data_IF_112505046178
#
_entry.id   IF_112505046178
#
_cell.length_a   1.000
_cell.length_b   1.000
_cell.length_c   1.000
_cell.angle_alpha   90.00
_cell.angle_beta   90.00
_cell.angle_gamma   90.00
#
_symmetry.space_group_name_H-M   'P 1'
#
loop_
_entity.id
_entity.type
_entity.pdbx_description
1 polymer ?
#
# COMPACT_ATOMS: atom_id res chain seq x y z
N UNK A 1 19.00 -17.88 2.55
CA UNK A 1 18.04 -18.48 3.27
C UNK A 1 17.86 -19.38 2.57
N UNK A 2 16.52 -19.65 1.61
CA UNK A 2 16.57 -21.02 0.83
C UNK A 2 16.35 -21.02 -0.63
N UNK A 3 16.39 -19.84 -1.17
CA UNK A 3 16.21 -19.21 -2.39
C UNK A 3 17.49 -19.33 -2.67
N UNK A 4 18.89 -19.28 -2.16
CA UNK A 4 19.67 -19.26 -2.78
C UNK A 4 20.39 -20.60 -2.40
N UNK A 5 19.82 -21.50 -1.49
CA UNK A 5 20.80 -22.82 -1.67
C UNK A 5 20.07 -23.59 -2.82
N UNK A 6 18.77 -23.40 -2.80
CA UNK A 6 17.64 -23.93 -4.42
C UNK A 6 18.43 -23.21 -5.75
N UNK A 7 18.83 -21.79 -5.62
CA UNK A 7 20.04 -21.18 -6.68
C UNK A 7 21.02 -22.02 -7.48
N UNK A 8 21.49 -22.59 -5.86
CA UNK A 8 22.82 -22.90 -6.05
C UNK A 8 23.28 -24.42 -6.46
N UNK A 9 21.62 -25.08 -6.61
CA UNK A 9 20.78 -26.23 -7.11
C UNK A 9 21.41 -27.70 -6.20
N UNK A 10 21.21 -27.18 -4.96
CA UNK A 10 20.87 -28.14 -3.76
C UNK A 10 19.40 -29.01 -4.03
N UNK A 11 19.81 -30.08 -3.47
CA UNK A 11 18.29 -31.03 -3.20
C UNK A 11 17.80 -30.35 -1.61
N UNK A 12 16.25 -30.92 -1.56
CA UNK A 12 15.74 -30.36 -0.39
C UNK A 12 16.28 -31.19 0.38
N UNK A 13 17.18 -32.38 0.51
CA UNK A 13 17.39 -33.21 1.95
C UNK A 13 18.64 -32.19 2.52
N UNK A 14 19.48 -31.95 1.63
CA UNK A 14 21.01 -31.44 1.55
C UNK A 14 20.46 -29.35 2.58
N UNK A 15 19.25 -28.93 1.95
CA UNK A 15 18.79 -28.14 2.06
C UNK A 15 18.62 -28.11 3.41
N UNK A 16 17.38 -28.75 3.91
CA UNK A 16 17.13 -29.00 5.23
C UNK A 16 17.50 -29.45 6.09
N UNK A 17 19.42 -29.94 5.84
CA UNK A 17 20.28 -30.53 6.81
C UNK A 17 20.84 -29.25 6.88
N UNK A 18 21.19 -28.32 6.12
CA UNK A 18 21.52 -27.02 6.33
C UNK A 18 21.03 -26.04 6.91
N UNK A 19 19.62 -26.25 6.70
CA UNK A 19 18.63 -24.80 7.25
C UNK A 19 18.31 -25.31 8.79
N UNK A 20 18.06 -26.35 9.02
CA UNK A 20 17.61 -27.01 10.06
C UNK A 20 15.91 -27.60 10.14
N UNK A 21 15.63 -26.77 8.62
CA UNK A 21 13.67 -27.15 8.54
C UNK A 21 13.78 -28.34 8.24
N UNK A 22 12.30 -28.83 8.72
CA UNK A 22 11.56 -29.88 7.80
C UNK A 22 11.64 -30.22 6.37
N UNK A 23 12.09 -31.26 6.07
CA UNK A 23 11.82 -31.28 4.09
C UNK A 23 10.18 -30.72 3.93
N UNK A 24 9.79 -30.97 4.52
CA UNK A 24 8.09 -30.92 3.98
C UNK A 24 8.38 -29.06 3.63
N UNK A 25 8.61 -28.61 4.67
CA UNK A 25 8.93 -27.29 4.55
C UNK A 25 9.87 -26.56 3.75
N UNK A 26 10.84 -27.08 3.86
CA UNK A 26 11.89 -27.10 2.19
C UNK A 26 11.28 -27.31 0.95
N UNK A 27 10.65 -28.65 1.29
CA UNK A 27 10.10 -28.64 -0.24
C UNK A 27 8.92 -28.07 -0.85
N UNK A 28 7.90 -26.92 0.69
CA UNK A 28 6.97 -25.88 -0.15
C UNK A 28 7.43 -24.54 -0.26
N UNK A 29 8.35 -24.28 0.22
CA UNK A 29 9.74 -23.09 -0.57
C UNK A 29 9.69 -23.62 -1.74
N UNK A 30 10.28 -24.31 -2.23
CA UNK A 30 10.59 -25.03 -3.25
C UNK A 30 9.50 -24.74 -4.25
N UNK A 31 8.14 -25.36 -4.06
CA UNK A 31 7.12 -25.06 -4.81
C UNK A 31 6.91 -23.69 -5.02
N UNK A 32 6.70 -22.94 -4.19
CA UNK A 32 6.49 -21.33 -4.25
C UNK A 32 8.05 -20.58 -5.34
N UNK A 33 9.17 -20.88 -5.11
CA UNK A 33 9.73 -20.47 -5.99
C UNK A 33 9.99 -20.95 -7.09
N UNK A 34 9.66 -21.98 -7.80
CA UNK A 34 8.88 -22.76 -8.63
C UNK A 34 8.03 -22.32 -9.43
N UNK A 35 7.28 -21.94 -8.64
CA UNK A 35 6.10 -21.02 -9.32
C UNK A 35 5.77 -19.35 -9.62
N UNK A 36 7.08 -18.82 -9.23
CA UNK A 36 7.11 -17.04 -9.50
C UNK A 36 6.32 -16.66 -8.39
N UNK A 37 6.00 -17.32 -6.76
CA UNK A 37 5.29 -17.09 -5.99
C UNK A 37 6.53 -15.77 -4.56
N UNK A 38 7.02 -14.71 -5.21
CA UNK A 38 7.50 -13.78 -4.58
C UNK A 38 6.74 -13.29 -3.15
N UNK A 39 5.68 -12.61 -3.46
CA UNK A 39 4.45 -11.74 -2.53
C UNK A 39 4.34 -13.18 -1.39
N UNK A 40 3.99 -14.44 -1.96
CA UNK A 40 3.44 -15.16 -1.10
C UNK A 40 4.55 -15.87 -0.14
N UNK A 41 6.01 -15.71 -0.74
CA UNK A 41 7.19 -15.84 0.13
C UNK A 41 7.12 -15.28 0.91
N UNK A 42 7.18 -13.90 0.56
CA UNK A 42 7.33 -12.98 2.19
C UNK A 42 6.65 -13.12 2.98
N UNK A 43 5.31 -13.28 2.82
CA UNK A 43 4.36 -13.53 3.40
C UNK A 43 4.73 -14.51 4.61
N UNK A 44 4.85 -15.63 4.35
CA UNK A 44 5.23 -16.86 4.79
C UNK A 44 6.52 -16.55 5.37
N UNK A 45 7.38 -16.40 4.89
CA UNK A 45 9.20 -15.83 6.27
C UNK A 45 8.83 -14.92 6.98
N UNK A 46 7.55 -13.97 6.75
CA UNK A 46 6.96 -13.24 8.11
C UNK A 46 6.01 -13.70 8.93
N UNK A 47 5.68 -14.72 8.73
CA UNK A 47 4.73 -15.08 9.51
C UNK A 47 3.41 -15.05 9.35
N UNK A 48 2.98 -13.83 8.45
CA UNK A 48 1.92 -13.30 8.38
C UNK A 48 0.67 -14.52 7.33
N UNK A 49 1.30 -15.22 6.87
CA UNK A 49 0.59 -16.28 5.93
C UNK A 49 1.44 -17.33 6.40
N UNK A 50 0.83 -18.72 6.66
CA UNK A 50 1.23 -20.12 7.12
C UNK A 50 1.29 -21.04 5.66
N UNK A 51 2.92 -21.43 5.87
CA UNK A 51 2.80 -22.09 4.88
C UNK A 51 1.81 -22.86 3.36
N UNK A 52 0.88 -23.45 4.22
CA UNK A 52 0.22 -24.68 3.68
C UNK A 52 -1.06 -24.00 3.18
N UNK A 53 -1.31 -22.40 3.66
CA UNK A 53 -2.42 -21.30 3.08
C UNK A 53 -1.64 -21.27 1.79
N UNK A 54 -0.77 -20.75 2.07
CA UNK A 54 0.59 -20.26 0.69
C UNK A 54 0.53 -20.93 -0.36
N UNK A 55 0.33 -22.65 -0.14
CA UNK A 55 0.37 -23.64 -0.65
C UNK A 55 -1.13 -23.66 -1.55
N UNK A 56 -1.74 -23.99 -1.15
CA UNK A 56 -3.49 -23.73 -1.21
C UNK A 56 -3.64 -22.40 -1.85
N UNK A 57 -3.40 -21.47 -2.23
CA UNK A 57 -3.39 -19.96 -3.14
C UNK A 57 -2.92 -20.38 -4.45
N UNK A 58 -1.51 -20.86 -4.26
CA UNK A 58 -0.38 -21.23 -4.97
C UNK A 58 -1.46 -22.55 -6.12
N UNK A 59 -1.88 -23.67 -5.81
CA UNK A 59 -2.54 -24.68 -6.20
C UNK A 59 -4.05 -24.33 -6.94
N UNK A 60 -4.96 -23.28 -6.67
CA UNK A 60 -5.69 -22.73 -6.89
C UNK A 60 -5.48 -21.97 -8.07
N UNK A 61 -3.79 -21.27 -8.66
CA UNK A 61 -3.60 -20.82 -9.87
C UNK A 61 -3.93 -19.47 -9.81
N UNK A 62 -4.46 -19.01 -10.77
CA UNK A 62 -4.73 -17.34 -11.22
C UNK A 62 -6.84 -16.77 -11.72
N UNK A 63 -7.26 -18.05 -11.24
CA UNK A 63 -8.91 -18.05 -11.05
C UNK A 63 -9.29 -17.56 -9.81
N UNK A 64 -9.79 -15.81 -9.91
CA UNK A 64 -10.07 -15.29 -8.90
C UNK A 64 -11.04 -16.36 -7.87
N UNK A 65 -11.95 -16.92 -8.74
CA UNK A 65 -12.92 -18.54 -7.95
C UNK A 65 -12.29 -19.25 -7.22
N UNK A 66 -11.07 -20.00 -8.17
CA UNK A 66 -10.32 -20.61 -7.19
C UNK A 66 -9.39 -20.44 -6.05
N UNK A 67 -8.97 -18.98 -6.13
CA UNK A 67 -8.30 -18.55 -5.14
C UNK A 67 -9.10 -18.61 -3.58
N UNK A 68 -10.43 -17.76 -4.00
CA UNK A 68 -11.35 -17.41 -2.98
C UNK A 68 -12.13 -18.96 -2.29
N UNK A 69 -12.11 -19.83 -3.11
CA UNK A 69 -12.13 -21.20 -2.79
C UNK A 69 -11.58 -21.37 -1.40
N UNK A 70 -9.66 -21.62 -1.96
CA UNK A 70 -8.69 -21.81 -1.12
C UNK A 70 -8.67 -21.02 0.07
N UNK A 71 -9.08 -19.68 0.00
CA UNK A 71 -8.86 -18.90 0.76
C UNK A 71 -10.10 -19.43 1.60
N UNK A 72 -11.14 -19.69 1.41
CA UNK A 72 -12.27 -20.18 2.45
C UNK A 72 -12.30 -21.63 3.04
N UNK A 73 -11.52 -22.72 2.06
CA UNK A 73 -11.53 -24.07 2.93
C UNK A 73 -10.31 -23.87 4.11
N UNK A 74 -9.13 -22.72 3.48
CA UNK A 74 -8.19 -22.60 4.47
C UNK A 74 -8.77 -21.56 5.68
N UNK A 75 -9.88 -21.42 6.26
CA UNK A 75 -10.56 -20.35 7.01
C UNK A 75 -11.57 -21.67 7.66
N UNK A 76 -11.88 -22.35 7.19
CA UNK A 76 -12.76 -23.67 7.20
C UNK A 76 -11.96 -25.13 8.40
N UNK A 77 -10.80 -25.19 7.70
CA UNK A 77 -9.82 -26.02 7.68
C UNK A 77 -8.90 -25.30 8.93
N UNK A 78 -9.23 -24.22 9.33
CA UNK A 78 -8.33 -23.23 10.76
C UNK A 78 -7.29 -23.05 10.40
N UNK A 79 -6.68 -23.05 9.35
CA UNK A 79 -5.54 -22.86 8.68
C UNK A 79 -5.43 -21.15 8.54
N UNK A 80 -6.47 -20.61 8.11
CA UNK A 80 -6.59 -18.73 8.46
C UNK A 80 -7.44 -18.22 9.08
N UNK A 81 -7.06 -17.58 10.44
CA UNK A 81 -8.00 -16.78 11.29
C UNK A 81 -7.67 -15.90 11.77
N UNK A 82 -8.40 -14.72 11.95
CA UNK A 82 -8.03 -13.39 12.30
C UNK A 82 -7.43 -12.55 11.57
N UNK A 83 -5.83 -12.24 12.37
CA UNK A 83 -5.24 -11.11 11.68
C UNK A 83 -4.75 -11.85 10.11
N UNK A 84 -4.46 -12.90 10.86
CA UNK A 84 -3.53 -13.57 8.90
C UNK A 84 -4.76 -13.99 8.02
N UNK A 85 -6.28 -13.92 7.80
CA UNK A 85 -7.03 -14.27 7.03
C UNK A 85 -7.13 -12.42 6.49
N UNK A 86 -6.88 -11.52 7.26
CA UNK A 86 -6.84 -10.70 7.03
C UNK A 86 -6.08 -9.74 6.22
N UNK A 87 -4.84 -10.43 6.28
CA UNK A 87 -3.07 -10.51 5.79
C UNK A 87 -3.16 -11.37 4.36
N UNK A 88 -3.82 -12.37 4.42
CA UNK A 88 -4.23 -13.54 2.98
C UNK A 88 -5.29 -12.78 1.87
N UNK A 89 -5.72 -11.97 2.42
CA UNK A 89 -6.72 -10.99 1.52
C UNK A 89 -6.14 -9.71 0.78
N UNK A 90 -5.16 -8.90 1.85
CA UNK A 90 -4.80 -8.21 1.13
C UNK A 90 -3.62 -8.40 0.35
N UNK A 91 -3.02 -9.33 0.57
CA UNK A 91 -1.58 -10.16 0.06
C UNK A 91 -2.24 -10.99 -1.54
N UNK A 92 -3.31 -11.37 -2.14
CA UNK A 92 -4.39 -11.73 -2.71
C UNK A 92 -4.41 -10.51 -4.03
N UNK A 93 -5.12 -8.83 -3.05
CA UNK A 93 -5.79 -8.52 -3.81
C UNK A 93 -4.16 -8.10 -4.75
N UNK A 94 -3.55 -7.68 -3.90
CA UNK A 94 -1.85 -7.00 -4.12
C UNK A 94 -1.20 -8.01 -5.54
N UNK A 95 -1.75 -9.43 -5.00
CA UNK A 95 -1.28 -10.32 -6.12
C UNK A 95 -1.88 -10.44 -7.41
N UNK A 96 -3.11 -10.00 -7.43
CA UNK A 96 -3.93 -9.64 -8.61
C UNK A 96 -3.55 -8.56 -8.92
N UNK A 97 -3.53 -7.37 -8.46
CA UNK A 97 -3.09 -6.22 -9.19
C UNK A 97 -2.19 -5.42 -9.50
N UNK A 98 -0.60 -6.65 -9.02
CA UNK A 98 0.34 -6.65 -9.45
C UNK A 98 1.36 -7.56 -9.87
N UNK A 99 0.54 -8.79 -9.86
CA UNK A 99 1.16 -9.98 -10.38
C UNK A 99 2.11 -10.74 -9.10
N UNK A 100 2.65 -12.00 -9.26
CA UNK A 100 3.52 -12.70 -8.30
C UNK A 100 4.58 -11.99 -7.83
N UNK A 101 5.89 -11.14 -8.41
CA UNK A 101 6.86 -10.74 -8.40
C UNK A 101 6.96 -9.55 -7.50
N UNK A 102 7.47 -9.13 -6.39
CA UNK A 102 7.96 -8.35 -5.44
C UNK A 102 8.69 -6.57 -6.32
N UNK A 103 9.14 -6.75 -7.69
CA UNK A 103 9.83 -5.73 -8.24
C UNK A 103 8.96 -4.51 -8.52
N UNK A 104 9.67 -3.37 -9.03
CA UNK A 104 9.38 -1.77 -9.12
C UNK A 104 9.04 -1.90 -10.94
N UNK A 105 8.46 -2.93 -11.39
CA UNK A 105 7.91 -2.94 -12.54
C UNK A 105 7.13 -4.12 -13.38
N UNK A 106 6.09 -3.88 -12.13
CA UNK A 106 5.11 -5.26 -12.24
C UNK A 106 4.06 -4.41 -13.70
N UNK A 107 4.04 -4.55 -14.46
CA UNK A 107 2.72 -4.41 -15.85
C UNK A 107 1.92 -4.76 -15.56
N UNK A 108 1.11 -4.03 -14.59
CA UNK A 108 -0.66 -4.67 -14.40
C UNK A 108 -1.03 -5.65 -15.34
N UNK A 109 -1.06 -6.88 -14.80
CA UNK A 109 -2.11 -8.30 -15.45
C UNK A 109 -3.03 -7.03 -15.69
N UNK A 110 -3.50 -6.59 -16.98
CA UNK A 110 -4.97 -6.69 -17.08
C UNK A 110 -5.72 -7.61 -16.89
N UNK A 111 -7.22 -7.24 -16.07
CA UNK A 111 -7.81 -8.25 -15.00
C UNK A 111 -8.98 -7.62 -16.19
N UNK A 112 -9.75 -8.78 -16.56
CA UNK A 112 -10.79 -8.73 -17.37
C UNK A 112 -11.68 -7.41 -17.20
N UNK A 113 -12.21 -6.69 -17.38
CA UNK A 113 -12.97 -5.62 -17.20
C UNK A 113 -14.22 -5.75 -17.25
N UNK A 114 -14.47 -6.95 -16.08
CA UNK A 114 -16.37 -7.19 -15.96
C UNK A 114 -17.02 -5.99 -15.19
N UNK A 115 -18.45 -5.87 -15.27
CA UNK A 115 -18.68 -4.77 -15.70
C UNK A 115 -19.19 -4.35 -13.31
N UNK A 116 -18.75 -5.16 -12.68
CA UNK A 116 -18.62 -5.12 -11.20
C UNK A 116 -16.86 -4.89 -11.10
N UNK A 117 -16.20 -4.72 -11.71
CA UNK A 117 -14.53 -4.10 -11.58
C UNK A 117 -14.91 -2.52 -11.82
N UNK A 118 -15.75 -2.60 -12.87
CA UNK A 118 -16.29 -0.90 -13.25
C UNK A 118 -16.57 -0.50 -11.84
N UNK A 119 -17.92 -0.53 -11.74
CA UNK A 119 -18.31 -0.03 -10.54
C UNK A 119 -17.85 0.31 -9.32
N UNK A 120 -16.53 -1.07 -8.76
CA UNK A 120 -15.91 -1.39 -7.92
C UNK A 120 -14.85 -0.07 -8.05
N UNK A 121 -14.17 0.44 -9.04
CA UNK A 121 -13.36 1.06 -9.29
C UNK A 121 -13.76 2.87 -9.68
N UNK A 122 -15.24 3.07 -10.00
CA UNK A 122 -15.98 4.19 -10.30
C UNK A 122 -16.10 4.58 -8.67
N UNK A 123 -16.31 3.62 -7.51
CA UNK A 123 -16.28 3.71 -5.92
C UNK A 123 -15.57 4.64 -5.41
N UNK A 124 -14.66 3.81 -5.60
CA UNK A 124 -12.98 4.05 -4.91
C UNK A 124 -12.60 5.36 -5.75
N UNK A 125 -13.24 6.04 -7.03
CA UNK A 125 -12.31 6.81 -6.99
C UNK A 125 -13.29 8.12 -7.04
N UNK A 126 -14.49 7.80 -6.73
CA UNK A 126 -15.40 9.17 -6.11
C UNK A 126 -15.30 9.30 -5.02
N UNK A 127 -14.91 8.05 -4.18
CA UNK A 127 -14.87 8.27 -2.60
C UNK A 127 -13.12 8.95 -2.52
N UNK A 128 -12.77 9.02 -3.41
CA UNK A 128 -11.09 9.83 -3.70
C UNK A 128 -10.80 10.96 -4.02
N UNK A 129 -12.03 11.17 -4.91
CA UNK A 129 -12.61 13.19 -5.02
C UNK A 129 -13.14 13.63 -3.66
N UNK A 130 -13.88 13.08 -3.65
CA UNK A 130 -14.81 13.80 -2.12
C UNK A 130 -13.92 13.88 -1.14
N UNK A 131 -12.80 12.80 -1.21
CA UNK A 131 -11.62 13.28 0.28
C UNK A 131 -10.89 14.33 -0.28
N UNK A 132 -10.55 14.38 -1.87
CA UNK A 132 -9.95 15.75 -2.26
C UNK A 132 -10.60 16.61 -1.83
N UNK A 133 -11.53 17.11 -2.36
CA UNK A 133 -12.64 18.59 -2.18
C UNK A 133 -12.70 18.41 -0.99
N UNK A 134 -12.50 17.70 0.35
CA UNK A 134 -13.10 18.03 1.85
C UNK A 134 -11.78 18.66 2.03
N UNK A 135 -10.73 18.16 1.64
CA UNK A 135 -9.01 18.70 2.04
C UNK A 135 -8.95 20.06 1.57
N UNK A 136 -9.40 20.17 0.27
CA UNK A 136 -9.53 21.66 -0.01
C UNK A 136 -10.03 22.73 0.39
N UNK A 137 -11.27 22.61 0.79
CA UNK A 137 -12.43 23.22 1.60
C UNK A 137 -11.67 23.58 2.97
N UNK A 138 -10.76 22.34 3.81
CA UNK A 138 -10.39 22.72 5.02
C UNK A 138 -9.27 23.66 4.79
N UNK A 139 -8.31 23.39 3.63
CA UNK A 139 -7.08 23.86 3.24
C UNK A 139 -7.55 26.15 3.39
N UNK A 140 -8.72 26.01 2.41
CA UNK A 140 -8.95 27.12 1.98
C UNK A 140 -9.39 27.86 3.40
N UNK A 141 -10.43 26.75 3.81
CA UNK A 141 -10.72 27.55 5.50
C UNK A 141 -9.10 28.44 6.23
N UNK A 142 -8.39 27.76 6.53
CA UNK A 142 -7.60 27.53 7.24
C UNK A 142 -6.84 28.90 6.14
N UNK A 143 -6.71 29.66 5.09
CA UNK A 143 -5.53 29.94 4.34
C UNK A 143 -6.53 31.74 4.56
N UNK A 144 -7.81 31.43 4.51
CA UNK A 144 -9.31 32.60 4.51
C UNK A 144 -8.61 33.12 6.21
N UNK A 145 -8.65 32.15 7.18
CA UNK A 145 -8.33 32.36 8.73
C UNK A 145 -7.41 33.42 8.64
N UNK A 146 -5.37 32.97 8.08
CA UNK A 146 -4.81 33.46 7.77
C UNK A 146 -4.49 34.81 7.51
N UNK A 147 -4.78 34.85 6.41
CA UNK A 147 -5.17 36.27 5.63
C UNK A 147 -5.96 36.86 6.06
N UNK A 148 -7.30 36.58 7.14
CA UNK A 148 -7.71 37.64 7.63
C UNK A 148 -7.19 38.20 8.45
N UNK A 149 -6.26 37.75 9.69
CA UNK A 149 -5.83 37.92 11.26
C UNK A 149 -4.44 38.55 10.43
N UNK A 150 -3.71 38.03 9.10
CA UNK A 150 -2.62 38.98 8.86
C UNK A 150 -3.06 40.59 8.13
N UNK A 151 -4.01 40.90 7.69
CA UNK A 151 -4.54 41.55 7.13
C UNK A 151 -4.88 43.05 8.83
N UNK A 152 -5.88 42.26 9.38
CA UNK A 152 -5.94 42.89 10.62
C UNK A 152 -4.26 43.29 11.70
N UNK A 153 -3.54 42.59 11.78
CA UNK A 153 -2.48 42.54 12.20
C UNK A 153 -1.61 43.61 11.08
N UNK A 154 -1.37 43.62 10.10
CA UNK A 154 -0.43 44.75 9.33
C UNK A 154 -1.14 45.80 9.21
N UNK A 155 -2.37 46.24 9.44
CA UNK A 155 -2.73 47.26 9.54
C UNK A 155 -2.28 48.13 10.77
N UNK A 156 -1.53 47.47 11.36
CA UNK A 156 -1.13 47.78 12.90
C UNK A 156 0.42 48.58 12.34
N UNK A 157 0.39 49.84 12.56
CA UNK A 157 1.73 50.77 12.26
C UNK A 157 2.84 50.12 13.49
N UNK A 158 2.48 50.06 14.41
CA UNK A 158 3.61 49.70 15.70
C UNK A 158 3.94 48.37 15.35
N UNK A 159 3.22 47.32 15.24
CA UNK A 159 3.25 45.93 15.11
C UNK A 159 4.43 45.79 13.39
N UNK A 160 3.96 46.68 12.37
CA UNK A 160 4.70 46.74 11.02
C UNK A 160 6.27 47.15 11.32
N UNK A 161 6.15 48.69 11.91
CA UNK A 161 8.19 49.07 12.73
C UNK A 161 9.05 47.76 13.49
N UNK A 162 8.07 47.00 14.27
CA UNK A 162 8.96 46.12 15.04
C UNK A 162 9.30 44.81 13.96
N UNK A 163 8.16 44.53 13.25
CA UNK A 163 8.51 43.37 12.41
C UNK A 163 9.79 43.37 11.61
N UNK A 164 9.57 45.04 10.53
CA UNK A 164 11.10 45.30 10.17
C UNK A 164 12.28 45.30 10.85
N UNK A 165 12.24 46.42 12.33
CA UNK A 165 13.54 46.24 13.23
C UNK A 165 14.17 44.74 13.50
N UNK A 166 12.79 43.83 13.62
CA UNK A 166 13.56 42.05 13.97
C UNK A 166 13.42 41.58 12.60
N UNK A 167 13.45 42.04 11.53
CA UNK A 167 13.98 41.81 10.23
C UNK A 167 13.13 40.53 9.40
N UNK A 168 11.50 41.01 10.10
CA UNK A 168 10.75 39.72 9.99
C UNK A 168 9.16 40.33 8.59
N UNK A 169 9.35 41.18 8.27
CA UNK A 169 9.08 42.14 6.95
C UNK A 169 9.06 41.27 5.55
N UNK A 170 9.23 39.90 5.57
CA UNK A 170 9.10 39.60 4.27
C UNK A 170 7.82 38.55 4.48
N UNK A 171 6.87 38.81 2.86
CA UNK A 171 5.70 37.77 3.50
C UNK A 171 5.91 37.12 1.93
N UNK A 172 5.57 35.96 1.89
CA UNK A 172 4.92 35.10 0.59
C UNK A 172 4.09 35.55 -0.15
N UNK A 173 4.53 35.68 -1.44
CA UNK A 173 4.06 36.36 -2.33
C UNK A 173 2.17 36.05 -2.58
N UNK A 174 2.02 35.39 -2.58
CA UNK A 174 0.54 34.32 -2.59
C UNK A 174 -0.28 34.67 -1.62
N UNK A 175 0.51 35.02 0.03
CA UNK A 175 -0.13 35.82 0.72
C UNK A 175 0.00 37.54 0.25
N UNK A 176 0.71 37.96 0.27
CA UNK A 176 1.40 39.45 -0.06
C UNK A 176 -0.06 40.02 -1.00
N UNK A 177 -0.25 39.12 -2.04
CA UNK A 177 -1.06 39.71 -3.13
C UNK A 177 -2.65 39.38 -2.59
N UNK A 178 -3.08 39.13 -1.16
CA UNK A 178 -4.36 38.91 -0.54
C UNK A 178 -4.10 39.94 0.63
N UNK A 179 -3.16 40.23 1.00
CA UNK A 179 -2.98 40.60 2.68
C UNK A 179 -3.06 42.49 2.50
N UNK A 180 -2.30 42.60 1.27
CA UNK A 180 -2.12 43.82 0.86
C UNK A 180 -2.59 44.01 -0.86
N UNK A 181 -3.78 44.45 -0.79
CA UNK A 181 -4.98 44.47 -2.10
C UNK A 181 -3.97 45.92 -2.45
N UNK A 182 -3.23 45.80 -3.43
CA UNK A 182 -2.32 46.26 -4.68
C UNK A 182 -3.41 47.72 -5.16
N UNK A 183 -3.28 48.93 -4.20
CA UNK A 183 -4.46 50.30 -4.10
C UNK A 183 -4.12 51.24 -3.13
N UNK A 184 -3.18 52.01 -3.71
CA UNK A 184 -2.24 53.01 -3.41
C UNK A 184 -0.88 52.67 -2.41
#
# INVERSE_FOLDING_TARGET
>A
GIQQLVAKGYDKRTIAKKTGLSVEYVQGIMHLIKNGEERLMVAVESGRIPLNAALAIVGAGNSSEAVQAALQEAYESGQLRGKQLEHARRLIEKRDSYGRALGRGTRRVAVDITSSSLVRTYLKEVERQKLMVKKAGAAQQRLLFVIGALGQLLVNENFTTLLRAEGLDTLPTYLADRVWPKGN
#
